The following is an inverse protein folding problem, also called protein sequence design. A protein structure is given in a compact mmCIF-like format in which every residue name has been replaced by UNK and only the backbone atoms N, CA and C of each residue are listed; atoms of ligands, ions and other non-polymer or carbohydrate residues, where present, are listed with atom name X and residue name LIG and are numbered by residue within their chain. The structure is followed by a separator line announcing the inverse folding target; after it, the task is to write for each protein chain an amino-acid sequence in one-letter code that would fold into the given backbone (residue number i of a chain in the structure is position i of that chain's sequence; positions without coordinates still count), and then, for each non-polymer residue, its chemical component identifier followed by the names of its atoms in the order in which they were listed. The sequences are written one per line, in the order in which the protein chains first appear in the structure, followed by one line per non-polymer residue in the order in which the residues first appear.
data_IF_742067646280
#
_entry.id   IF_742067646280
#
_cell.length_a   1.000
_cell.length_b   1.000
_cell.length_c   1.000
_cell.angle_alpha   90.00
_cell.angle_beta   90.00
_cell.angle_gamma   90.00
#
_symmetry.space_group_name_H-M   'P 1'
#
loop_
_entity.id
_entity.type
_entity.pdbx_description
1 polymer ?
#
# COMPACT_ATOMS: atom_id res chain seq x y z
N UNK A 1 -19.90 -1.59 -2.67
CA UNK A 1 -18.81 -2.28 -4.03
C UNK A 1 -17.91 -2.74 -3.92
N UNK A 2 -17.63 -3.46 -2.44
CA UNK A 2 -15.79 -3.59 -1.95
C UNK A 2 -15.54 -4.95 -1.16
N UNK A 3 -16.96 -6.18 -1.82
CA UNK A 3 -16.90 -7.26 -1.45
C UNK A 3 -16.35 -7.83 -2.35
N UNK A 4 -15.78 -7.44 -3.61
CA UNK A 4 -15.42 -8.69 -4.65
C UNK A 4 -13.96 -9.15 -4.24
N UNK A 5 -13.27 -9.80 -4.20
CA UNK A 5 -11.90 -10.48 -3.44
C UNK A 5 -10.76 -9.89 -4.78
N UNK A 6 -11.44 -9.95 -5.85
CA UNK A 6 -10.38 -8.95 -7.10
C UNK A 6 -10.33 -7.48 -6.47
N UNK A 7 -11.16 -7.02 -6.22
CA UNK A 7 -10.82 -5.40 -6.19
C UNK A 7 -9.49 -5.19 -4.47
N UNK A 8 -9.74 -6.24 -3.43
CA UNK A 8 -8.94 -6.15 -2.82
C UNK A 8 -7.66 -7.04 -3.07
N UNK A 9 -7.25 -7.74 -4.04
CA UNK A 9 -5.96 -7.97 -5.05
C UNK A 9 -5.63 -6.88 -5.91
N UNK A 10 -6.59 -6.05 -6.61
CA UNK A 10 -5.75 -4.84 -7.13
C UNK A 10 -5.50 -4.07 -6.39
N UNK A 11 -6.19 -3.28 -5.21
CA UNK A 11 -5.73 -2.44 -4.16
C UNK A 11 -4.34 -2.91 -3.43
N UNK A 12 -4.59 -4.17 -2.99
CA UNK A 12 -3.78 -4.71 -1.81
C UNK A 12 -2.35 -5.09 -2.83
N UNK A 13 -1.94 -5.62 -3.99
CA UNK A 13 -1.37 -5.87 -4.45
C UNK A 13 -0.42 -5.14 -5.86
N UNK A 14 -1.52 -4.41 -6.26
CA UNK A 14 -0.88 -3.66 -7.38
C UNK A 14 -0.78 -2.23 -7.30
N UNK A 15 -2.03 -1.45 -6.97
CA UNK A 15 -2.51 0.17 -6.90
C UNK A 15 -1.63 0.37 -5.37
N UNK A 16 -1.76 0.01 -4.48
CA UNK A 16 -0.98 0.27 -2.85
C UNK A 16 0.24 0.18 -2.83
N UNK A 17 0.94 -0.58 -3.38
CA UNK A 17 2.33 -1.19 -3.90
C UNK A 17 3.01 -0.25 -4.31
N UNK A 18 2.18 0.34 -5.49
CA UNK A 18 2.66 1.24 -6.94
C UNK A 18 3.02 2.61 -6.45
N UNK A 19 2.14 2.88 -5.33
CA UNK A 19 1.82 4.53 -5.06
C UNK A 19 2.97 4.37 -3.91
N UNK A 20 3.13 3.48 -2.84
CA UNK A 20 3.97 3.34 -2.11
C UNK A 20 5.51 3.21 -2.98
N UNK A 21 6.12 2.75 -4.16
CA UNK A 21 7.01 2.85 -4.77
C UNK A 21 6.93 4.58 -5.48
N UNK A 22 6.02 5.00 -6.05
CA UNK A 22 5.67 6.43 -6.75
C UNK A 22 6.28 7.33 -5.44
N UNK A 23 6.18 7.50 -4.35
CA UNK A 23 5.96 7.89 -3.20
C UNK A 23 7.44 8.23 -2.87
N UNK A 24 8.28 6.74 -2.56
CA UNK A 24 9.48 6.61 -2.64
C UNK A 24 10.19 7.88 -3.48
N UNK A 25 9.91 7.23 -4.98
CA UNK A 25 10.80 7.86 -5.54
C UNK A 25 10.73 9.39 -5.74
N UNK A 26 9.51 10.11 -5.26
CA UNK A 26 9.53 11.31 -4.98
C UNK A 26 10.06 11.59 -3.74
N UNK A 27 9.83 11.02 -2.43
CA UNK A 27 10.89 11.49 -1.41
C UNK A 27 12.30 11.62 -2.07
N UNK A 28 12.82 10.48 -2.67
CA UNK A 28 14.31 10.66 -3.04
C UNK A 28 14.67 11.76 -3.35
N UNK A 29 13.77 11.98 -4.62
CA UNK A 29 14.05 13.29 -5.52
C UNK A 29 14.09 14.11 -4.69
N UNK A 30 13.11 14.38 -3.94
CA UNK A 30 13.09 16.02 -3.00
C UNK A 30 14.10 15.91 -1.58
N UNK A 31 15.15 14.53 -1.37
CA UNK A 31 16.05 14.83 -0.39
C UNK A 31 17.36 15.22 -1.25
N UNK A 32 17.44 14.64 -2.88
CA UNK A 32 18.26 14.94 -3.91
C UNK A 32 18.65 16.06 -4.08
N UNK A 33 17.16 16.88 -4.32
CA UNK A 33 17.40 18.42 -4.52
C UNK A 33 17.35 19.64 -3.76
N UNK A 34 17.16 18.68 -2.27
CA UNK A 34 17.94 19.81 -1.32
C UNK A 34 17.23 19.95 -0.39
N UNK A 35 15.54 19.79 -0.59
CA UNK A 35 14.55 19.46 0.60
C UNK A 35 14.62 18.34 1.76
N UNK A 36 15.61 18.29 2.31
CA UNK A 36 16.10 17.24 3.41
C UNK A 36 14.73 16.30 4.04
N UNK A 37 14.07 17.64 4.85
CA UNK A 37 12.95 17.02 5.52
C UNK A 37 12.02 16.88 5.03
N UNK A 38 11.26 17.49 3.75
CA UNK A 38 9.86 17.37 3.41
C UNK A 38 9.87 15.85 2.27
N UNK A 39 11.09 15.62 1.62
CA UNK A 39 11.58 14.46 1.09
C UNK A 39 11.75 13.61 2.12
N UNK A 40 12.40 13.54 3.33
CA UNK A 40 11.99 12.54 4.58
C UNK A 40 10.49 12.00 4.83
N UNK A 41 9.86 13.22 5.12
CA UNK A 41 8.69 13.13 5.52
C UNK A 41 7.90 12.24 4.59
N UNK A 42 7.93 12.84 3.31
CA UNK A 42 7.45 11.41 1.97
C UNK A 42 7.97 10.35 1.83
N UNK A 43 9.30 10.52 2.43
CA UNK A 43 10.26 9.07 1.94
C UNK A 43 9.74 7.74 2.84
N UNK A 44 9.62 8.48 4.21
CA UNK A 44 9.05 7.88 5.36
C UNK A 44 7.22 7.68 5.94
N UNK A 45 6.78 8.84 5.79
CA UNK A 45 5.27 8.85 6.51
C UNK A 45 4.41 8.14 5.24
N UNK A 46 4.86 9.08 3.73
CA UNK A 46 3.60 8.56 3.02
C UNK A 46 3.81 7.31 2.55
N UNK A 47 5.37 6.82 2.24
CA UNK A 47 5.32 5.52 1.79
C UNK A 47 5.06 4.62 3.10
N UNK A 48 5.07 4.60 4.31
CA UNK A 48 4.87 3.87 5.22
C UNK A 48 3.01 3.61 5.41
N UNK A 49 2.63 4.87 5.24
CA UNK A 49 0.99 4.92 4.88
C UNK A 49 0.72 3.79 3.81
N UNK A 50 1.15 3.84 2.32
CA UNK A 50 0.81 3.39 1.70
C UNK A 50 1.33 1.83 1.37
N UNK A 51 2.20 1.56 2.27
CA UNK A 51 2.61 -0.15 2.96
C UNK A 51 1.85 -0.87 3.25
N UNK A 52 1.56 0.07 4.79
CA UNK A 52 1.32 -0.73 5.58
C UNK A 52 -0.49 -0.77 4.87
N UNK A 53 -1.33 -0.05 3.99
CA UNK A 53 -2.06 0.55 3.51
C UNK A 53 -2.54 -1.38 2.57
N UNK A 54 -1.35 -1.49 1.94
CA UNK A 54 -1.19 -2.42 0.93
C UNK A 54 -1.16 -3.89 2.07
N UNK A 55 -0.53 -4.14 3.18
CA UNK A 55 -0.28 -4.93 3.94
C UNK A 55 -1.66 -5.35 4.88
N UNK A 56 -2.75 -4.44 5.53
CA UNK A 56 -3.84 -4.66 5.40
C UNK A 56 -5.00 -5.01 4.43
N UNK A 57 -4.68 -4.58 3.23
CA UNK A 57 -5.61 -5.28 1.94
C UNK A 57 -5.40 -6.67 1.86
N UNK A 58 -3.96 -7.10 1.95
CA UNK A 58 -3.58 -8.19 1.80
C UNK A 58 -4.32 -9.41 3.12
N UNK A 59 -3.85 -8.68 4.39
CA UNK A 59 -4.37 -9.27 5.56
C UNK A 59 -6.35 -9.61 5.68
N UNK A 60 -7.18 -9.10 5.40
CA UNK A 60 -8.28 -8.29 5.26
C UNK A 60 -8.68 -9.53 4.05
N UNK A 61 -8.02 -10.31 2.53
CA UNK A 61 -8.30 -11.12 1.98
C UNK A 61 -8.13 -12.56 2.46
N UNK A 62 -7.18 -12.11 3.24
CA UNK A 62 -6.94 -13.73 4.15
C UNK A 62 -7.67 -14.47 4.96
N UNK A 63 -8.41 -13.36 5.71
CA UNK A 63 -9.81 -13.75 6.57
C UNK A 63 -10.85 -13.73 6.02
N UNK A 64 -11.59 -12.74 4.50
CA UNK A 64 -12.55 -13.38 3.98
C UNK A 64 -12.16 -14.40 2.73
N UNK A 65 -10.61 -14.85 2.39
CA UNK A 65 -10.79 -16.54 1.76
C UNK A 65 -10.88 -17.35 2.82
N UNK A 66 -9.92 -17.56 4.03
CA UNK A 66 -10.59 -18.49 5.08
C UNK A 66 -11.55 -18.80 5.41
N UNK A 67 -12.66 -17.32 5.74
CA UNK A 67 -14.48 -17.63 5.80
C UNK A 67 -15.09 -18.25 4.85
N UNK A 68 -14.62 -17.87 3.30
CA UNK A 68 -15.31 -18.95 2.68
C UNK A 68 -15.13 -20.47 2.37
N UNK A 69 -13.38 -21.10 2.45
CA UNK A 69 -13.00 -21.90 2.58
C UNK A 69 -13.81 -22.93 4.08
N UNK A 70 -13.99 -22.12 5.10
CA UNK A 70 -14.71 -22.67 6.02
C UNK A 70 -16.59 -23.19 5.76
N UNK A 71 -16.94 -22.66 4.95
CA UNK A 71 -18.83 -23.05 4.50
C UNK A 71 -19.00 -24.18 3.23
N UNK A 72 -17.68 -24.24 2.95
CA UNK A 72 -17.48 -25.58 1.84
C UNK A 72 -17.36 -26.64 2.78
#
# INVERSE_FOLDING_TARGET
MLKKPETLFVLGYMLLPLLALLSAIVGLTMILGGNKIAGAIVLVVVTQVFAFGAFYALRLRKTAVLEDGKRT
#
